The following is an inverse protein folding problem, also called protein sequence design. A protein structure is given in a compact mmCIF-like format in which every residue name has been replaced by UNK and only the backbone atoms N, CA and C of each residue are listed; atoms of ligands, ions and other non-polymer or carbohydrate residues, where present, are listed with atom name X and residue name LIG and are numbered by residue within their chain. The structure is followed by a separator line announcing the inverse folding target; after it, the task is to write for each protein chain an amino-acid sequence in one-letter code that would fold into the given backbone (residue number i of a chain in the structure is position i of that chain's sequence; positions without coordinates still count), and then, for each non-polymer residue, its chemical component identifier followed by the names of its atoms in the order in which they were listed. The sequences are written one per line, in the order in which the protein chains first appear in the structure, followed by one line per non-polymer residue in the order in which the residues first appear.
data_IF_921050721604
#
_entry.id   IF_921050721604
#
_cell.length_a   1.000
_cell.length_b   1.000
_cell.length_c   1.000
_cell.angle_alpha   90.00
_cell.angle_beta   90.00
_cell.angle_gamma   90.00
#
_symmetry.space_group_name_H-M   'P 1'
#
loop_
_entity.id
_entity.type
_entity.pdbx_description
1 polymer ?
#
# COMPACT_ATOMS: atom_id res chain seq x y z
N UNK A 1 45.68 19.73 1.35
CA UNK A 1 45.99 21.11 0.27
C UNK A 1 47.45 19.69 0.05
N UNK A 2 47.85 19.61 -1.09
CA UNK A 2 47.93 20.24 -2.90
C UNK A 2 47.63 19.57 -3.39
N UNK A 3 46.98 20.58 -4.54
CA UNK A 3 46.38 19.54 -5.95
C UNK A 3 47.77 19.97 -6.80
N UNK A 4 47.55 18.77 -7.70
CA UNK A 4 48.04 18.81 -8.44
C UNK A 4 47.50 18.71 -10.37
N UNK A 5 47.66 19.70 -10.48
CA UNK A 5 46.90 19.70 -12.18
C UNK A 5 47.70 19.04 -12.87
N UNK A 6 46.83 18.68 -14.30
CA UNK A 6 47.59 18.79 -15.34
C UNK A 6 46.81 19.45 -16.49
N UNK A 7 47.60 20.59 -17.14
CA UNK A 7 46.67 21.60 -18.04
C UNK A 7 47.08 21.28 -19.40
N UNK A 8 46.05 22.11 -19.95
CA UNK A 8 45.86 22.28 -21.26
C UNK A 8 45.35 21.02 -22.23
N UNK A 9 44.42 20.79 -23.01
CA UNK A 9 43.82 22.26 -24.57
C UNK A 9 42.82 21.45 -25.35
N UNK A 10 41.93 22.55 -24.82
CA UNK A 10 40.70 22.97 -26.05
C UNK A 10 41.05 21.94 -27.11
N UNK A 11 39.70 21.25 -27.53
CA UNK A 11 38.71 21.15 -28.71
C UNK A 11 38.64 20.12 -29.53
N UNK A 12 37.96 19.27 -28.79
CA UNK A 12 37.48 17.76 -28.95
C UNK A 12 35.77 17.98 -27.73
N UNK A 13 35.30 19.28 -27.81
CA UNK A 13 34.13 19.66 -26.78
C UNK A 13 32.63 19.44 -28.08
N UNK A 14 32.18 18.93 -28.94
CA UNK A 14 31.60 18.74 -29.80
C UNK A 14 30.76 17.34 -30.01
N UNK A 15 31.15 16.03 -30.02
CA UNK A 15 30.85 14.77 -30.40
C UNK A 15 31.28 13.97 -29.40
N UNK A 16 31.41 13.98 -28.15
CA UNK A 16 31.83 12.82 -27.16
C UNK A 16 30.47 13.15 -25.91
N UNK A 17 29.31 14.85 -26.30
CA UNK A 17 29.00 14.65 -25.24
C UNK A 17 27.23 14.30 -25.37
N UNK A 18 26.97 14.10 -26.93
CA UNK A 18 26.03 13.40 -26.84
C UNK A 18 26.02 11.85 -26.64
N UNK A 19 26.96 11.16 -26.88
CA UNK A 19 26.84 9.61 -27.00
C UNK A 19 27.09 9.07 -25.26
N UNK A 20 27.44 10.43 -24.60
CA UNK A 20 26.92 9.71 -22.81
C UNK A 20 26.02 9.84 -22.34
N UNK A 21 25.01 10.33 -23.43
CA UNK A 21 23.47 10.65 -22.77
C UNK A 21 22.22 9.10 -23.07
N UNK A 22 23.14 8.12 -24.07
CA UNK A 22 22.07 6.68 -24.70
C UNK A 22 22.92 5.82 -24.25
N UNK A 23 24.02 5.68 -23.24
CA UNK A 23 24.55 4.15 -22.24
C UNK A 23 24.02 4.08 -20.94
N UNK A 24 22.97 4.06 -20.54
CA UNK A 24 22.28 3.38 -19.92
C UNK A 24 22.19 4.30 -18.64
N UNK A 25 21.37 4.91 -18.54
CA UNK A 25 20.51 4.99 -17.07
C UNK A 25 20.29 3.72 -16.57
N UNK A 26 21.15 3.31 -15.18
CA UNK A 26 20.93 2.19 -14.77
C UNK A 26 19.51 2.57 -13.88
N UNK A 27 18.65 1.25 -14.35
CA UNK A 27 17.49 1.21 -13.80
C UNK A 27 17.78 0.80 -12.37
N UNK A 28 18.06 1.36 -11.10
CA UNK A 28 18.40 0.77 -10.06
C UNK A 28 16.66 0.24 -9.16
N UNK A 29 17.38 -1.11 -9.87
CA UNK A 29 16.41 -2.08 -9.42
C UNK A 29 16.97 -1.97 -7.75
N UNK A 30 15.92 -1.45 -7.29
CA UNK A 30 16.33 -1.46 -5.84
C UNK A 30 16.52 -3.32 -5.24
N UNK A 31 17.76 -3.94 -5.20
CA UNK A 31 18.53 -5.50 -5.72
C UNK A 31 18.36 -5.25 -3.94
N UNK A 32 17.14 -6.18 -3.61
CA UNK A 32 16.57 -6.46 -2.03
C UNK A 32 17.45 -7.79 -2.16
N UNK A 33 18.24 -8.17 -0.78
CA UNK A 33 18.97 -9.44 -0.33
C UNK A 33 18.59 -9.58 0.46
N UNK A 34 18.53 -11.09 1.45
CA UNK A 34 18.31 -11.72 2.08
C UNK A 34 19.23 -11.47 3.38
N UNK A 35 20.93 -11.07 3.06
CA UNK A 35 21.81 -11.10 3.58
C UNK A 35 22.63 -9.31 3.89
N UNK A 36 21.40 -8.51 3.39
CA UNK A 36 22.18 -7.09 3.46
C UNK A 36 22.12 -6.55 4.76
N UNK A 37 21.70 -7.16 6.35
CA UNK A 37 22.36 -6.64 7.49
C UNK A 37 23.09 -7.33 8.34
N UNK A 38 23.72 -8.64 7.60
CA UNK A 38 24.50 -9.62 8.16
C UNK A 38 26.07 -9.45 8.86
N UNK A 39 26.31 -8.35 8.04
CA UNK A 39 27.89 -7.42 8.81
C UNK A 39 27.64 -6.23 9.52
N UNK A 40 26.28 -5.46 9.04
CA UNK A 40 26.23 -4.14 9.61
C UNK A 40 25.13 -4.31 11.73
N UNK A 41 24.41 -5.49 11.37
CA UNK A 41 23.40 -5.33 12.43
C UNK A 41 23.31 -6.96 12.59
N UNK A 42 24.40 -8.07 12.83
CA UNK A 42 23.87 -8.88 13.08
C UNK A 42 22.65 -9.64 14.50
N UNK A 43 21.46 -9.88 14.08
CA UNK A 43 20.44 -10.03 14.87
C UNK A 43 19.33 -9.20 14.48
N UNK A 44 19.37 -8.40 13.29
CA UNK A 44 18.10 -7.33 13.45
C UNK A 44 17.09 -8.60 12.97
N UNK A 45 16.89 -8.79 12.63
CA UNK A 45 15.45 -10.34 12.36
C UNK A 45 15.52 -10.61 13.42
N UNK A 46 16.32 -11.08 14.50
CA UNK A 46 15.74 -11.95 15.70
C UNK A 46 15.01 -10.76 16.40
N UNK A 47 15.44 -9.65 16.64
CA UNK A 47 15.18 -8.71 17.66
C UNK A 47 13.85 -8.25 17.31
N UNK A 48 13.64 -7.39 15.80
CA UNK A 48 12.44 -7.35 15.06
C UNK A 48 11.43 -8.39 15.44
N UNK A 49 11.56 -9.74 14.51
CA UNK A 49 10.30 -10.97 15.37
C UNK A 49 10.12 -10.66 16.26
N UNK A 50 11.51 -10.57 17.45
CA UNK A 50 10.42 -10.92 18.81
C UNK A 50 9.51 -9.62 19.40
N UNK A 51 10.73 -8.01 19.15
CA UNK A 51 9.53 -7.26 19.44
C UNK A 51 8.28 -7.63 18.73
N UNK A 52 7.98 -7.89 17.18
CA UNK A 52 6.43 -7.91 17.08
C UNK A 52 5.50 -9.03 17.54
N UNK A 53 6.45 -10.02 17.86
CA UNK A 53 5.41 -11.34 18.54
C UNK A 53 5.09 -10.43 19.82
N UNK A 54 6.12 -10.11 20.60
CA UNK A 54 5.66 -9.03 21.68
C UNK A 54 4.16 -8.51 22.22
N UNK A 55 4.35 -7.29 20.72
CA UNK A 55 3.24 -6.08 20.79
C UNK A 55 2.09 -7.41 19.95
N UNK A 56 1.94 -8.25 19.41
CA UNK A 56 1.04 -9.17 18.93
C UNK A 56 0.66 -9.87 20.41
N UNK A 57 1.04 -10.54 20.71
CA UNK A 57 0.68 -11.04 22.15
C UNK A 57 -0.29 -10.09 23.32
N UNK A 58 0.64 -8.97 22.89
CA UNK A 58 -0.28 -7.87 23.87
C UNK A 58 -1.53 -8.09 23.03
N UNK A 59 -1.64 -7.51 21.99
CA UNK A 59 -2.64 -7.21 21.57
C UNK A 59 -2.97 -7.67 20.07
N UNK A 60 -3.97 -8.47 19.74
CA UNK A 60 -3.62 -9.33 18.55
C UNK A 60 -4.43 -8.38 17.13
N UNK A 61 -4.67 -7.49 17.52
CA UNK A 61 -5.54 -6.74 16.01
C UNK A 61 -3.26 -5.59 15.86
N UNK A 62 -2.62 -5.67 16.88
CA UNK A 62 -1.58 -5.12 16.04
C UNK A 62 -0.68 -6.06 14.84
N UNK A 63 -0.93 -7.27 14.74
CA UNK A 63 -0.68 -7.64 13.83
C UNK A 63 -0.85 -7.22 12.24
N UNK A 64 -2.50 -7.02 12.27
CA UNK A 64 -3.50 -6.96 10.96
C UNK A 64 -2.82 -5.25 10.99
N UNK A 65 -2.76 -4.59 11.90
CA UNK A 65 -2.24 -3.14 11.56
C UNK A 65 -0.53 -2.82 11.18
N UNK A 66 0.04 -3.38 11.23
CA UNK A 66 1.16 -3.52 11.23
C UNK A 66 1.72 -4.24 9.64
N UNK A 67 0.59 -5.28 9.22
CA UNK A 67 0.37 -5.70 7.86
C UNK A 67 -0.20 -4.66 7.00
N UNK A 68 -0.92 -3.98 7.08
CA UNK A 68 -2.14 -2.91 6.73
C UNK A 68 -1.00 -1.84 6.29
N UNK A 69 -0.19 -1.30 6.99
CA UNK A 69 0.92 -0.23 7.16
C UNK A 69 2.23 -0.39 6.14
N UNK A 70 2.48 -1.71 6.59
CA UNK A 70 3.14 -2.38 5.35
C UNK A 70 2.82 -2.11 3.95
N UNK A 71 1.41 -2.80 3.88
CA UNK A 71 0.85 -2.29 2.37
C UNK A 71 0.71 -0.98 2.44
N UNK A 72 0.28 -0.41 2.96
CA UNK A 72 0.17 1.52 2.72
C UNK A 72 1.46 1.84 2.20
N UNK A 73 2.31 1.92 2.68
CA UNK A 73 4.01 2.37 2.18
C UNK A 73 4.28 1.57 0.93
N UNK A 74 4.06 0.52 0.65
CA UNK A 74 4.04 -0.34 -0.75
C UNK A 74 3.41 0.47 -1.39
N UNK A 75 1.77 0.87 -1.57
CA UNK A 75 0.62 1.04 -2.22
C UNK A 75 1.16 2.54 -2.62
N UNK A 76 1.34 3.47 -2.13
CA UNK A 76 1.58 4.85 -2.09
C UNK A 76 2.55 4.85 -3.20
N UNK A 77 3.90 3.78 -3.52
CA UNK A 77 4.71 3.59 -4.55
C UNK A 77 4.16 2.88 -5.85
N UNK A 78 3.26 2.53 -5.36
CA UNK A 78 2.21 0.95 -6.55
C UNK A 78 1.42 2.29 -7.37
N UNK A 79 0.76 3.73 -6.49
CA UNK A 79 -0.11 4.14 -7.54
C UNK A 79 -1.91 4.04 -7.32
N UNK A 80 -1.86 3.35 -5.87
CA UNK A 80 -3.55 3.07 -5.84
C UNK A 80 -4.14 3.87 -6.49
N UNK A 81 -5.74 3.26 -6.84
CA UNK A 81 -6.72 3.87 -7.43
C UNK A 81 -7.19 5.37 -6.53
N UNK A 82 -6.40 6.26 -7.05
CA UNK A 82 -7.31 7.62 -6.28
C UNK A 82 -8.90 7.69 -6.98
N UNK A 83 -9.57 8.32 -6.13
CA UNK A 83 -11.25 8.43 -6.41
C UNK A 83 -11.65 9.75 -5.97
N UNK A 84 -12.62 10.87 -6.75
CA UNK A 84 -13.03 11.79 -6.29
C UNK A 84 -14.04 11.33 -5.48
N UNK A 85 -14.19 11.81 -4.23
CA UNK A 85 -15.23 11.48 -3.06
C UNK A 85 -16.28 12.77 -3.00
N UNK A 86 -17.31 12.47 -3.64
CA UNK A 86 -18.53 13.38 -3.90
C UNK A 86 -19.33 13.86 -2.07
N UNK A 87 -18.85 15.03 -2.26
CA UNK A 87 -19.56 15.49 -0.75
C UNK A 87 -20.68 16.16 -0.80
N UNK A 88 -21.37 16.48 0.28
CA UNK A 88 -22.99 17.42 0.36
C UNK A 88 -23.82 16.39 1.31
N UNK A 89 -23.00 15.43 1.97
CA UNK A 89 -23.99 14.22 2.45
C UNK A 89 -24.58 14.99 4.20
N UNK A 90 -25.75 15.50 4.10
CA UNK A 90 -25.66 16.06 5.87
C UNK A 90 -26.35 14.98 6.91
N UNK A 91 -26.17 15.40 7.90
CA UNK A 91 -26.46 14.46 8.83
C UNK A 91 -27.49 13.99 9.33
N UNK A 92 -27.89 13.24 9.44
CA UNK A 92 -29.56 12.84 9.93
C UNK A 92 -29.87 13.27 11.39
N UNK A 93 -31.21 13.72 11.65
CA UNK A 93 -31.71 14.47 13.03
C UNK A 93 -32.60 13.02 13.77
N UNK A 94 -32.26 11.78 12.96
CA UNK A 94 -32.81 10.84 13.48
C UNK A 94 -32.28 9.33 13.34
N UNK A 95 -32.39 8.57 14.43
CA UNK A 95 -31.65 6.93 14.01
C UNK A 95 -33.05 5.92 13.66
N UNK A 96 -32.86 4.96 13.11
CA UNK A 96 -33.96 4.18 12.71
C UNK A 96 -34.07 2.75 12.71
N UNK A 97 -34.05 2.18 13.97
CA UNK A 97 -33.40 0.88 13.91
C UNK A 97 -33.80 -0.24 13.53
N UNK A 98 -35.37 0.05 13.37
CA UNK A 98 -36.36 -0.87 12.64
C UNK A 98 -35.90 -1.06 10.81
N UNK A 99 -35.27 0.05 10.54
CA UNK A 99 -34.97 0.37 8.94
C UNK A 99 -33.53 -0.54 9.11
N UNK A 100 -32.71 -0.63 10.03
CA UNK A 100 -31.59 -1.49 10.26
C UNK A 100 -31.61 -3.10 10.37
N UNK A 101 -32.80 -3.73 10.87
CA UNK A 101 -33.09 -4.67 10.81
C UNK A 101 -33.23 -5.24 10.02
N UNK A 102 -34.20 -4.73 8.98
CA UNK A 102 -34.55 -4.93 7.48
C UNK A 102 -33.94 -4.73 6.34
N UNK A 103 -32.54 -3.65 6.25
CA UNK A 103 -32.16 -3.59 5.12
C UNK A 103 -30.78 -4.19 5.16
N UNK A 104 -30.18 -4.33 6.70
CA UNK A 104 -28.40 -5.23 6.96
C UNK A 104 -28.96 -6.39 6.86
N UNK A 105 -28.77 -7.45 5.49
CA UNK A 105 -28.85 -8.83 5.64
C UNK A 105 -27.87 -9.46 6.87
N UNK A 106 -28.27 -10.49 7.92
CA UNK A 106 -27.52 -11.13 8.78
C UNK A 106 -26.17 -11.88 7.68
N UNK A 107 -24.93 -11.75 8.34
CA UNK A 107 -23.86 -12.63 7.79
C UNK A 107 -23.78 -14.12 7.28
N UNK A 108 -25.25 -14.76 7.97
CA UNK A 108 -25.89 -16.16 7.62
C UNK A 108 -26.87 -15.85 6.53
N UNK A 109 -27.20 -15.43 6.01
CA UNK A 109 -27.77 -15.23 5.03
C UNK A 109 -26.94 -15.46 3.55
N UNK A 110 -28.47 -16.20 2.94
CA UNK A 110 -27.50 -16.62 1.38
C UNK A 110 -27.37 -15.61 0.38
N UNK A 111 -26.79 -16.11 -0.69
CA UNK A 111 -26.01 -15.20 -1.91
C UNK A 111 -27.15 -14.40 -2.42
N UNK A 112 -28.66 -15.16 -2.22
CA UNK A 112 -29.03 -14.67 -3.48
C UNK A 112 -30.02 -13.50 -2.42
N UNK A 113 -30.65 -13.34 -0.99
CA UNK A 113 -30.90 -12.09 -0.54
C UNK A 113 -29.84 -11.37 -0.11
N UNK A 114 -28.55 -11.77 0.22
CA UNK A 114 -27.29 -10.75 -0.52
C UNK A 114 -27.36 -10.09 -1.57
N UNK A 115 -27.66 -10.56 -2.87
CA UNK A 115 -27.61 -9.58 -4.12
C UNK A 115 -29.06 -9.06 -4.03
N UNK A 116 -30.10 -9.34 -3.51
CA UNK A 116 -31.09 -8.41 -3.49
C UNK A 116 -31.31 -7.16 -2.35
N UNK A 117 -30.30 -7.36 -1.04
CA UNK A 117 -30.44 -6.41 -0.54
C UNK A 117 -29.45 -5.61 -1.32
N UNK A 118 -28.23 -5.83 -1.81
CA UNK A 118 -27.41 -4.56 -2.47
C UNK A 118 -28.12 -4.33 -4.06
N UNK A 119 -29.28 -5.02 -4.61
CA UNK A 119 -29.76 -4.17 -5.98
C UNK A 119 -31.00 -3.01 -4.78
N UNK A 120 -31.93 -3.34 -3.65
CA UNK A 120 -32.22 -2.75 -3.02
C UNK A 120 -31.65 -0.95 -2.97
N UNK A 121 -30.12 -0.97 -2.98
CA UNK A 121 -29.37 0.18 -2.69
C UNK A 121 -28.74 0.60 -3.97
N UNK A 122 -28.98 -0.14 -4.92
CA UNK A 122 -28.60 0.33 -7.07
C UNK A 122 -27.56 -0.14 -6.94
N UNK A 123 -26.54 -1.05 -5.80
CA UNK A 123 -25.64 -1.86 -6.45
C UNK A 123 -25.58 -2.86 -6.79
N UNK A 124 -24.09 -3.11 -7.88
CA UNK A 124 -24.67 -4.43 -8.91
C UNK A 124 -23.75 -5.43 -7.76
N UNK A 125 -23.78 -6.47 -8.97
CA UNK A 125 -23.04 -8.00 -8.27
C UNK A 125 -21.98 -7.49 -8.67
N UNK A 126 -21.50 -6.59 -9.03
CA UNK A 126 -19.96 -6.66 -9.10
C UNK A 126 -19.49 -5.63 -7.94
N UNK A 127 -20.02 -4.35 -8.01
CA UNK A 127 -20.01 -3.79 -6.38
C UNK A 127 -19.73 -4.50 -5.27
N UNK A 128 -20.75 -5.43 -5.53
CA UNK A 128 -20.96 -6.45 -4.37
C UNK A 128 -19.25 -7.51 -3.93
N UNK A 129 -19.00 -7.63 -4.94
CA UNK A 129 -17.99 -8.78 -4.77
C UNK A 129 -16.52 -7.80 -4.87
N UNK A 130 -16.93 -6.49 -4.96
CA UNK A 130 -15.66 -5.48 -5.40
C UNK A 130 -15.42 -4.89 -3.42
N UNK A 131 -16.91 -4.70 -2.77
CA UNK A 131 -16.68 -4.40 -1.53
C UNK A 131 -16.52 -5.78 -0.75
N UNK A 132 -16.89 -6.41 -1.13
CA UNK A 132 -16.48 -8.09 0.10
C UNK A 132 -15.36 -8.36 0.25
N UNK A 133 -14.25 -7.77 -0.15
CA UNK A 133 -12.76 -7.86 -0.36
C UNK A 133 -12.25 -7.31 0.53
N UNK A 134 -13.39 -6.07 1.45
CA UNK A 134 -12.45 -5.44 2.72
C UNK A 134 -12.17 -6.40 3.38
N UNK A 135 -12.88 -7.24 4.03
CA UNK A 135 -12.54 -8.35 4.80
C UNK A 135 -11.75 -9.24 4.93
N UNK A 136 -10.85 -9.35 3.53
CA UNK A 136 -9.53 -9.85 3.35
C UNK A 136 -8.50 -9.17 4.40
N UNK A 137 -8.69 -7.67 4.76
CA UNK A 137 -7.55 -7.10 5.57
C UNK A 137 -7.99 -7.44 7.03
N UNK A 138 -9.22 -7.97 7.56
CA UNK A 138 -9.37 -7.55 9.07
C UNK A 138 -8.89 -9.70 9.43
#
# INVERSE_FOLDING_TARGET
MTSSSCSNSMAITGFTLTVLLVVGVPSTNGQLSTGYYYKSCPGVFATVKSTVHSAIAKEARMGASLLRLFFHDCFVNLGGPSWDVKLGRRDARTASQAAANSSIPPPTSSLSNLISSYRNVGLSTQDMVALSGINFLL
#
